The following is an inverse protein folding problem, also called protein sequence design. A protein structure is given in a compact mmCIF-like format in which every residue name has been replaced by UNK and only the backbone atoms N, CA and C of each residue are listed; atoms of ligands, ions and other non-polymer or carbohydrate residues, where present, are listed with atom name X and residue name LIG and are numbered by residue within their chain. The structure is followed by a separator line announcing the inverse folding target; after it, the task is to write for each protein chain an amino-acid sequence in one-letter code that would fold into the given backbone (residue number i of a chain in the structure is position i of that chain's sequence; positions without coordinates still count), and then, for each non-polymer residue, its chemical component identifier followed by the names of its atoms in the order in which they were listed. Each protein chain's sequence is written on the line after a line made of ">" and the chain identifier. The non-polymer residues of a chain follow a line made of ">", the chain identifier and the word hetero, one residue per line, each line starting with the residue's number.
data_IF_008186203678
#
_entry.id   IF_008186203678
#
_cell.length_a   1.000
_cell.length_b   1.000
_cell.length_c   1.000
_cell.angle_alpha   90.00
_cell.angle_beta   90.00
_cell.angle_gamma   90.00
#
_symmetry.space_group_name_H-M   'P 1'
#
loop_
_entity.id
_entity.type
_entity.pdbx_description
1 polymer ?
#
# COMPACT_ATOMS: atom_id res chain seq x y z
N UNK A 1 6.37 -4.57 17.11
CA UNK A 1 6.25 -4.95 15.86
C UNK A 1 5.55 -3.61 15.31
N UNK A 2 6.30 -2.70 14.57
CA UNK A 2 5.80 -1.29 14.10
C UNK A 2 4.67 -1.95 13.04
N UNK A 3 3.56 -1.55 12.96
CA UNK A 3 2.32 -1.72 12.21
C UNK A 3 2.48 -0.29 11.35
N UNK A 4 2.64 -0.41 9.85
CA UNK A 4 2.93 -0.09 8.70
C UNK A 4 1.80 1.11 8.65
N UNK A 5 0.35 0.41 8.89
CA UNK A 5 -1.03 1.30 8.73
C UNK A 5 -0.36 2.90 9.87
N UNK A 6 -0.37 2.36 11.33
CA UNK A 6 -0.08 2.94 12.16
C UNK A 6 1.15 4.34 12.23
N UNK A 7 2.49 3.62 11.55
CA UNK A 7 3.40 4.52 11.14
C UNK A 7 3.02 5.51 10.30
N UNK A 8 2.18 5.35 9.15
CA UNK A 8 1.24 6.42 8.32
C UNK A 8 0.58 7.64 8.68
N UNK A 9 -0.29 6.76 9.55
CA UNK A 9 -1.45 7.62 10.29
C UNK A 9 -0.79 9.25 11.26
N UNK A 10 0.19 8.40 12.37
CA UNK A 10 0.80 8.69 13.06
C UNK A 10 1.88 9.97 12.92
N UNK A 11 2.43 9.58 12.09
CA UNK A 11 3.22 10.03 11.00
C UNK A 11 2.92 11.31 10.85
N UNK A 12 1.64 11.40 9.47
CA UNK A 12 0.98 12.06 8.89
C UNK A 12 1.00 13.32 9.75
N UNK A 13 0.00 12.81 11.52
CA UNK A 13 -0.97 13.88 11.79
C UNK A 13 0.51 14.48 12.72
N UNK A 14 1.42 13.90 13.21
CA UNK A 14 2.78 14.94 14.15
C UNK A 14 3.05 15.32 12.79
N UNK A 15 3.49 15.00 11.22
CA UNK A 15 3.90 16.07 10.37
C UNK A 15 3.01 17.74 10.34
N UNK A 16 1.91 17.13 10.76
CA UNK A 16 1.25 18.45 9.92
C UNK A 16 -0.34 18.54 10.85
N UNK A 17 -0.05 18.16 11.94
CA UNK A 17 -1.08 18.70 12.45
C UNK A 17 -2.59 17.88 11.96
N UNK A 18 -3.72 17.92 12.35
CA UNK A 18 -4.79 17.70 12.53
C UNK A 18 -5.91 18.69 13.25
N UNK A 19 -7.15 19.00 12.69
CA UNK A 19 -8.15 19.81 13.21
C UNK A 19 -8.66 19.05 14.21
N UNK A 20 -9.11 18.20 14.32
CA UNK A 20 -9.53 16.75 15.18
C UNK A 20 -8.48 15.92 15.50
N UNK A 21 -8.74 15.30 17.00
CA UNK A 21 -7.77 14.31 17.52
C UNK A 21 -8.02 12.85 16.85
N UNK A 22 -6.66 12.32 16.28
CA UNK A 22 -6.68 10.77 15.92
C UNK A 22 -6.90 10.00 17.25
N UNK A 23 -7.96 9.15 17.32
CA UNK A 23 -8.32 8.40 17.94
C UNK A 23 -7.50 6.64 18.10
N UNK A 24 -7.78 6.10 19.19
CA UNK A 24 -6.82 4.52 19.29
C UNK A 24 -8.01 4.13 18.29
N UNK A 25 -9.21 4.11 18.43
CA UNK A 25 -10.56 3.52 18.00
C UNK A 25 -10.50 3.84 16.14
N UNK A 26 -10.27 4.72 15.77
CA UNK A 26 -9.83 4.92 14.41
C UNK A 26 -8.75 4.36 13.71
N UNK A 27 -7.59 4.47 14.57
CA UNK A 27 -6.34 3.69 13.95
C UNK A 27 -6.54 2.17 14.08
N UNK A 28 -7.40 1.66 14.97
CA UNK A 28 -7.94 0.01 15.37
C UNK A 28 -8.56 -0.25 14.13
N UNK A 29 -9.66 0.46 13.65
CA UNK A 29 -10.16 0.45 12.50
C UNK A 29 -10.37 0.14 11.19
N UNK A 30 -9.02 0.84 10.93
CA UNK A 30 -7.94 1.75 9.90
C UNK A 30 -7.41 0.55 9.93
N UNK A 31 -6.38 0.10 10.97
CA UNK A 31 -5.58 -0.78 10.85
C UNK A 31 -5.60 -2.30 10.47
N UNK A 32 -7.04 -2.39 10.97
CA UNK A 32 -8.10 -4.35 10.75
C UNK A 32 -8.47 -4.16 9.43
N UNK A 33 -9.51 -2.96 8.92
CA UNK A 33 -9.69 -2.84 7.33
C UNK A 33 -8.06 -2.95 6.40
N UNK A 34 -7.47 -1.93 6.65
CA UNK A 34 -6.03 -2.16 5.18
C UNK A 34 -6.04 -4.04 5.71
N UNK A 35 -5.33 -4.33 7.11
CA UNK A 35 -4.93 -5.70 7.02
C UNK A 35 -5.66 -6.97 6.01
N UNK A 36 -6.91 -6.42 6.59
CA UNK A 36 -8.26 -7.53 6.04
C UNK A 36 -8.13 -7.55 4.86
N UNK A 37 -8.02 -6.01 4.04
CA UNK A 37 -7.80 -6.15 2.42
C UNK A 37 -6.78 -6.61 1.76
N UNK A 38 -5.48 -6.24 2.50
CA UNK A 38 -4.36 -6.69 1.90
C UNK A 38 -3.92 -8.43 2.23
N UNK A 39 -4.73 -8.75 3.13
CA UNK A 39 -4.20 -10.04 2.95
C UNK A 39 -5.20 -11.37 2.19
N UNK A 40 -6.61 -10.77 1.90
CA UNK A 40 -7.19 -11.10 0.98
C UNK A 40 -6.76 -11.05 -0.69
N UNK A 41 -6.45 -10.27 -0.71
CA UNK A 41 -6.15 -9.28 -2.41
C UNK A 41 -4.53 -10.22 -2.32
N UNK A 42 -4.02 -10.36 -1.27
CA UNK A 42 -2.44 -11.22 -1.59
C UNK A 42 -3.04 -12.62 -1.94
N UNK A 43 -3.93 -13.03 -1.01
CA UNK A 43 -4.06 -14.23 -1.42
C UNK A 43 -4.92 -14.94 -2.21
N UNK A 44 -5.51 -14.20 -2.68
CA UNK A 44 -6.08 -14.00 -4.03
C UNK A 44 -5.09 -14.08 -5.76
N UNK A 45 -4.19 -13.11 -5.51
CA UNK A 45 -3.42 -12.78 -6.14
C UNK A 45 -1.92 -14.41 -6.73
N UNK A 46 -2.03 -14.81 -5.05
CA UNK A 46 -0.75 -16.11 -4.81
C UNK A 46 -1.47 -17.45 -5.75
N UNK A 47 -3.19 -17.53 -5.38
CA UNK A 47 -3.63 -18.09 -6.25
C UNK A 47 -4.39 -18.60 -7.61
N UNK A 48 -4.36 -17.00 -8.17
CA UNK A 48 -4.00 -16.70 -9.54
C UNK A 48 -3.18 -17.46 -10.36
N UNK A 49 -3.33 -18.21 -11.40
CA UNK A 49 -2.37 -18.41 -12.55
C UNK A 49 -1.79 -17.66 -13.03
N UNK A 50 -0.10 -17.69 -13.12
CA UNK A 50 1.14 -16.65 -13.36
C UNK A 50 0.68 -16.04 -14.29
N UNK A 51 -0.44 -16.59 -15.80
CA UNK A 51 -0.30 -15.82 -16.60
C UNK A 51 -1.33 -14.94 -16.74
N UNK A 52 -2.16 -15.33 -15.93
CA UNK A 52 -3.63 -14.36 -15.15
C UNK A 52 -3.35 -13.29 -14.58
N UNK A 53 -2.69 -13.25 -13.67
CA UNK A 53 -2.26 -12.12 -12.73
C UNK A 53 -2.19 -11.11 -13.53
N UNK A 54 -2.73 -9.81 -13.36
CA UNK A 54 -2.83 -8.31 -13.70
C UNK A 54 -1.92 -7.32 -12.73
N UNK A 55 -1.97 -7.52 -11.86
CA UNK A 55 -1.45 -6.32 -10.42
C UNK A 55 -0.44 -7.65 -9.97
N UNK A 56 0.30 -6.67 -9.23
CA UNK A 56 1.96 -7.06 -7.93
C UNK A 56 1.38 -6.64 -6.90
N UNK A 57 1.97 -7.72 -5.53
CA UNK A 57 1.60 -7.48 -4.24
C UNK A 57 2.01 -5.97 -4.06
N UNK A 58 3.15 -4.84 -4.68
CA UNK A 58 3.27 -4.00 -4.56
C UNK A 58 1.96 -2.75 -4.42
N UNK A 59 1.16 -2.98 -5.85
CA UNK A 59 0.10 -2.47 -6.24
C UNK A 59 -1.21 -2.43 -5.22
N UNK A 60 -1.35 -3.94 -4.45
CA UNK A 60 -1.81 -3.93 -3.71
C UNK A 60 -1.68 -3.06 -2.01
N UNK A 61 -0.33 -3.13 -1.90
CA UNK A 61 -0.32 -1.98 -0.73
C UNK A 61 -0.82 -0.73 -1.13
N UNK A 62 -0.13 -0.46 -2.70
CA UNK A 62 -1.04 1.06 -2.61
C UNK A 62 -2.04 1.39 -3.33
N UNK A 63 -3.17 0.33 -3.07
CA UNK A 63 -4.73 0.57 -3.07
C UNK A 63 -5.05 0.49 -1.54
N UNK A 64 -4.44 -0.13 -0.59
CA UNK A 64 -4.59 -0.31 0.84
C UNK A 64 -4.16 1.15 1.45
N UNK A 65 -3.73 2.01 0.94
CA UNK A 65 -3.67 3.89 1.52
C UNK A 65 -5.06 4.35 1.61
N UNK A 66 -6.05 4.08 0.88
CA UNK A 66 -7.31 4.85 0.62
C UNK A 66 -7.87 4.69 2.12
N UNK A 67 -7.77 3.65 3.05
CA UNK A 67 -8.83 3.58 4.34
C UNK A 67 -7.53 4.78 5.24
N UNK A 68 -6.43 4.38 4.91
CA UNK A 68 -5.58 5.89 5.77
C UNK A 68 -5.77 7.06 5.07
N UNK A 69 -5.90 7.28 3.72
CA UNK A 69 -6.51 8.75 3.38
C UNK A 69 -7.50 9.74 4.10
N UNK A 70 -8.57 8.08 3.70
CA UNK A 70 -9.80 8.87 4.23
C UNK A 70 -9.92 8.84 5.83
N UNK A 71 -9.62 8.80 6.97
CA UNK A 71 -9.19 8.95 8.00
C UNK A 71 -8.52 10.27 8.41
N UNK A 72 -7.40 10.40 7.70
CA UNK A 72 -6.74 11.92 7.93
C UNK A 72 -7.56 12.80 7.27
N UNK A 73 -8.30 12.59 6.21
CA UNK A 73 -9.29 13.77 5.72
C UNK A 73 -10.28 14.04 6.43
N UNK A 74 -10.87 12.73 7.28
CA UNK A 74 -11.73 12.59 8.13
C UNK A 74 -11.38 13.30 9.49
N UNK A 75 -10.30 14.30 9.85
CA UNK A 75 -10.20 15.07 10.99
C UNK A 75 -9.33 16.15 10.34
N UNK A 76 -9.60 16.25 9.54
CA UNK A 76 -8.95 17.43 8.75
C UNK A 76 -7.37 17.95 8.64
N UNK A 77 -6.45 16.88 8.05
CA UNK A 77 -4.77 17.21 7.84
C UNK A 77 -5.08 17.55 6.85
N UNK A 78 -3.99 18.83 6.58
CA UNK A 78 -3.92 19.44 5.49
C UNK A 78 -3.52 18.38 4.49
N UNK A 79 -4.00 18.37 2.89
CA UNK A 79 -3.18 17.68 1.90
C UNK A 79 -1.45 17.82 1.72
N UNK A 80 -0.76 17.37 0.90
CA UNK A 80 0.72 18.17 0.21
C UNK A 80 0.25 18.28 -0.97
N UNK A 81 1.11 19.41 -1.16
CA UNK A 81 1.77 19.59 -2.22
C UNK A 81 2.43 18.41 -3.31
N UNK A 82 1.53 17.94 -5.14
CA UNK A 82 1.98 17.46 -5.18
C UNK A 82 2.17 17.33 -6.81
N UNK A 83 3.31 16.78 -7.26
CA UNK A 83 4.11 16.88 -8.70
C UNK A 83 2.82 16.75 -9.34
N UNK A 84 2.64 16.82 -10.89
CA UNK A 84 1.71 16.75 -12.37
C UNK A 84 1.65 14.78 -12.35
N UNK A 85 2.88 14.26 -11.86
CA UNK A 85 3.17 12.80 -12.24
C UNK A 85 2.35 12.43 -11.36
N UNK A 86 2.78 12.59 -10.03
CA UNK A 86 1.69 11.82 -9.42
C UNK A 86 0.27 12.17 -8.72
N UNK A 87 0.01 13.35 -9.17
CA UNK A 87 -1.57 13.69 -9.22
C UNK A 87 -2.00 12.58 -10.73
N UNK A 88 -1.58 12.68 -11.48
CA UNK A 88 -1.82 11.99 -12.32
C UNK A 88 -2.10 10.42 -11.97
N UNK A 89 -0.66 10.03 -11.54
CA UNK A 89 -0.82 8.46 -11.35
C UNK A 89 -1.36 7.66 -10.06
N UNK A 90 -1.48 8.57 -9.27
CA UNK A 90 -2.24 8.31 -7.77
C UNK A 90 -3.08 9.63 -7.46
N UNK A 91 -4.16 9.90 -8.44
CA UNK A 91 -5.31 10.64 -7.78
C UNK A 91 -5.79 10.81 -6.35
N UNK A 92 -6.24 10.16 -5.47
CA UNK A 92 -6.48 9.84 -4.50
C UNK A 92 -5.70 10.38 -3.73
N UNK A 93 -4.51 10.08 -3.59
CA UNK A 93 -3.12 9.74 -2.73
C UNK A 93 -2.50 10.89 -1.97
N UNK A 94 -3.83 12.23 -1.84
CA UNK A 94 -3.59 13.56 -1.30
C UNK A 94 -2.43 13.92 -0.32
N UNK A 95 -1.87 12.82 0.22
CA UNK A 95 -1.16 13.06 1.47
C UNK A 95 0.54 12.38 0.98
N UNK A 96 0.76 11.51 -0.03
CA UNK A 96 1.87 10.96 -0.52
C UNK A 96 2.13 9.94 0.32
N UNK A 97 1.00 8.97 0.50
CA UNK A 97 1.60 7.45 1.42
C UNK A 97 1.43 6.25 0.57
N UNK A 98 1.32 6.61 -0.60
CA UNK A 98 1.84 5.34 -1.51
C UNK A 98 3.19 4.47 -1.21
N UNK A 99 3.03 3.51 -1.18
CA UNK A 99 4.63 3.23 -1.40
C UNK A 99 5.19 2.93 -2.78
N UNK A 100 6.40 3.94 -2.83
CA UNK A 100 7.03 3.08 -3.72
C UNK A 100 8.24 2.50 -3.91
N UNK A 101 8.47 1.53 -2.98
CA UNK A 101 9.30 0.66 -2.70
C UNK A 101 8.81 -0.07 -1.88
N UNK A 102 9.58 -1.17 -1.26
CA UNK A 102 9.40 -2.41 -0.32
C UNK A 102 10.05 -1.85 1.26
N UNK A 103 11.04 -1.08 0.91
CA UNK A 103 11.98 -0.49 2.37
C UNK A 103 10.35 0.30 2.67
N UNK A 104 9.60 1.90 2.09
CA UNK A 104 8.43 2.37 2.62
C UNK A 104 6.90 1.70 3.22
N UNK A 105 7.00 0.24 3.25
CA UNK A 105 6.06 -0.95 3.97
C UNK A 105 7.11 -1.13 5.25
N UNK A 106 8.40 -2.13 4.45
CA UNK A 106 8.73 -2.70 5.63
C UNK A 106 10.00 -3.33 5.21
N UNK A 107 11.36 -2.67 5.70
CA UNK A 107 12.63 -3.24 5.20
C UNK A 107 13.19 -5.06 4.94
N UNK A 108 11.96 -5.88 5.44
CA UNK A 108 11.89 -7.16 5.38
C UNK A 108 11.32 -7.47 4.25
N UNK A 109 10.52 -6.73 3.66
CA UNK A 109 10.12 -7.24 2.47
C UNK A 109 10.58 -7.01 1.29
N UNK A 110 12.07 -6.45 1.23
CA UNK A 110 12.85 -6.16 0.03
C UNK A 110 12.96 -6.88 -0.45
N UNK A 111 13.83 -8.24 -0.11
CA UNK A 111 13.91 -9.31 -0.48
C UNK A 111 12.94 -10.20 -1.11
N UNK A 112 12.25 -10.55 -0.10
CA UNK A 112 10.93 -11.33 -0.54
C UNK A 112 9.88 -10.95 -1.76
N UNK A 113 10.26 -9.46 -2.02
CA UNK A 113 9.44 -8.22 -3.49
C UNK A 113 10.35 -8.78 -4.67
N UNK A 114 11.55 -8.86 -4.26
CA UNK A 114 12.45 -9.12 -5.56
C UNK A 114 12.50 -10.28 -6.02
N UNK A 115 12.47 -11.30 -4.91
CA UNK A 115 12.49 -12.71 -5.19
C UNK A 115 10.88 -13.06 -5.41
N UNK A 116 9.49 -12.39 -5.03
CA UNK A 116 8.10 -12.68 -5.93
C UNK A 116 8.39 -12.32 -7.57
N UNK A 117 9.24 -11.27 -7.99
CA UNK A 117 9.50 -10.28 -8.82
C UNK A 117 10.27 -11.21 -10.30
N UNK A 118 11.27 -11.88 -9.54
CA UNK A 118 12.25 -12.65 -10.26
C UNK A 118 11.45 -14.03 -10.81
N UNK A 119 10.78 -14.65 -9.47
CA UNK A 119 9.74 -16.19 -9.65
C UNK A 119 8.83 -15.49 -10.79
N UNK A 120 7.95 -14.27 -11.18
CA UNK A 120 7.15 -14.38 -11.93
C UNK A 120 7.51 -14.22 -13.33
N UNK A 121 8.43 -13.47 -13.17
CA UNK A 121 9.62 -13.10 -14.79
C UNK A 121 9.99 -14.76 -15.52
N UNK A 122 10.96 -15.60 -14.38
CA UNK A 122 10.89 -16.84 -14.51
C UNK A 122 9.86 -17.89 -15.23
N UNK A 123 8.57 -17.64 -14.64
CA UNK A 123 7.69 -18.27 -15.13
C UNK A 123 6.84 -17.81 -16.14
N UNK A 124 6.54 -17.12 -16.52
CA UNK A 124 6.30 -16.30 -17.71
C UNK A 124 6.97 -16.72 -18.71
N UNK A 125 8.43 -16.84 -18.62
CA UNK A 125 9.47 -16.87 -19.85
C UNK A 125 9.10 -18.67 -19.80
N UNK A 126 9.21 -19.28 -19.01
CA UNK A 126 9.17 -20.65 -19.02
C UNK A 126 8.19 -21.36 -19.93
N UNK A 127 6.74 -20.76 -19.66
CA UNK A 127 5.70 -21.29 -20.17
C UNK A 127 5.91 -20.76 -21.43
N UNK A 128 6.46 -19.86 -22.17
CA UNK A 128 6.57 -19.36 -23.16
C UNK A 128 7.45 -20.37 -24.33
N UNK A 129 8.69 -20.81 -23.77
CA UNK A 129 9.68 -21.64 -24.17
C UNK A 129 8.51 -23.53 -24.37
N UNK A 130 7.41 -23.70 -23.57
CA UNK A 130 6.87 -25.27 -23.44
C UNK A 130 6.41 -24.75 -24.35
N UNK A 131 5.13 -23.79 -25.13
CA UNK A 131 4.76 -23.56 -26.34
C UNK A 131 5.35 -23.78 -27.59
#
# INVERSE_FOLDING_TARGET
>A
MDNWTLRLLQGTVIARGSARPLTSEMCDEVTTSVRQDVTVSLSELLKTDVLAQRVNPLTIFRSATQPITDALLAIGVPSVQRDEFNVRSFPLDVFALCPATWGDIDERLIEPGLEWGAFKAASVITHHKTV
#
